data_IF_808413178783
#
_entry.id   IF_808413178783
#
_cell.length_a   1.000
_cell.length_b   1.000
_cell.length_c   1.000
_cell.angle_alpha   90.00
_cell.angle_beta   90.00
_cell.angle_gamma   90.00
#
_symmetry.space_group_name_H-M   'P 1'
#
loop_
_entity.id
_entity.type
_entity.pdbx_description
1 polymer ?
#
# COMPACT_ATOMS: atom_id res chain seq x y z
N UNK A 1 9.36 44.80 1.32
CA UNK A 1 9.33 43.51 1.46
C UNK A 1 8.14 43.00 1.62
N UNK A 2 8.13 42.26 0.22
CA UNK A 2 6.70 41.65 0.08
C UNK A 2 6.19 40.48 0.69
N UNK A 3 5.34 40.50 1.66
CA UNK A 3 5.08 39.63 2.69
C UNK A 3 4.44 38.22 2.08
N UNK A 4 4.45 38.60 0.90
CA UNK A 4 3.52 37.05 -0.06
C UNK A 4 4.57 36.04 -0.78
N UNK A 5 5.68 37.00 -1.23
CA UNK A 5 6.90 35.57 -1.20
C UNK A 5 7.57 34.68 -0.10
N UNK A 6 7.26 35.07 1.13
CA UNK A 6 7.76 34.14 2.34
C UNK A 6 6.99 32.78 2.35
N UNK A 7 5.69 33.05 1.96
CA UNK A 7 4.89 32.05 1.85
C UNK A 7 4.94 30.24 1.09
N UNK A 8 5.50 31.01 -0.01
CA UNK A 8 5.92 29.99 -1.05
C UNK A 8 7.13 29.11 -0.77
N UNK A 9 8.14 29.57 0.10
CA UNK A 9 9.17 28.69 0.83
C UNK A 9 8.98 27.92 1.89
N UNK A 10 7.50 28.05 2.28
CA UNK A 10 7.41 26.95 3.65
C UNK A 10 7.14 25.85 2.75
N UNK A 11 7.55 24.80 3.53
CA UNK A 11 7.93 23.44 3.45
C UNK A 11 6.06 22.99 3.39
N UNK A 12 5.27 22.38 2.41
CA UNK A 12 3.98 22.07 2.83
C UNK A 12 3.94 21.19 4.07
N UNK A 13 2.66 21.46 4.71
CA UNK A 13 2.59 20.66 5.70
C UNK A 13 1.97 19.42 5.61
N UNK A 14 2.95 18.50 6.14
CA UNK A 14 3.30 16.85 6.27
C UNK A 14 1.24 16.30 5.85
N UNK A 15 1.11 16.19 5.69
CA UNK A 15 -0.49 15.23 5.66
C UNK A 15 -0.24 14.61 7.02
N UNK A 16 -0.76 14.07 7.53
CA UNK A 16 -0.99 12.91 8.29
C UNK A 16 -2.31 11.93 7.70
N UNK A 17 -1.70 11.27 6.81
CA UNK A 17 -1.95 10.11 6.31
C UNK A 17 -1.82 8.82 7.04
N UNK A 18 -3.24 8.02 6.99
CA UNK A 18 -2.98 6.84 7.57
C UNK A 18 -4.40 5.69 7.27
N UNK A 19 -4.05 4.62 7.46
CA UNK A 19 -5.24 3.70 6.33
C UNK A 19 -6.41 4.05 6.54
N UNK A 20 -7.24 4.38 7.33
CA UNK A 20 -8.29 4.66 7.47
C UNK A 20 -8.67 6.59 7.05
N UNK A 21 -7.66 7.03 6.27
CA UNK A 21 -7.66 8.47 5.85
C UNK A 21 -9.36 8.74 4.74
N UNK A 22 -9.94 9.30 4.60
CA UNK A 22 -10.86 9.95 3.69
C UNK A 22 -10.40 11.04 3.01
N UNK A 23 -11.31 11.28 1.75
CA UNK A 23 -11.12 12.54 1.01
C UNK A 23 -12.36 12.24 -0.23
N UNK A 24 -13.54 11.90 0.36
CA UNK A 24 -14.37 11.63 -0.77
C UNK A 24 -15.19 12.85 -1.45
N UNK A 25 -14.97 13.71 -1.31
CA UNK A 25 -15.32 15.13 -2.31
C UNK A 25 -14.21 14.64 -3.11
N UNK A 26 -13.37 13.94 -3.38
CA UNK A 26 -12.17 13.93 -4.88
C UNK A 26 -12.16 12.63 -4.77
N UNK A 27 -13.21 12.02 -5.07
CA UNK A 27 -13.44 10.58 -4.85
C UNK A 27 -12.36 9.55 -4.84
N UNK A 28 -11.74 9.85 -3.22
CA UNK A 28 -10.88 9.39 -2.46
C UNK A 28 -11.27 8.67 -1.50
N UNK A 29 -11.83 7.51 -0.97
CA UNK A 29 -12.73 6.67 -0.25
C UNK A 29 -11.60 5.74 0.92
N UNK A 30 -12.03 5.23 1.72
CA UNK A 30 -12.16 4.21 2.77
C UNK A 30 -12.33 3.16 2.65
N UNK A 31 -12.53 1.80 2.09
CA UNK A 31 -13.03 0.41 2.56
C UNK A 31 -13.24 -0.17 3.31
N UNK A 32 -11.82 -0.16 4.19
CA UNK A 32 -11.58 -0.81 5.69
C UNK A 32 -12.37 -0.07 6.43
N UNK A 33 -13.95 -1.54 6.86
CA UNK A 33 -14.32 -0.90 7.62
C UNK A 33 -14.30 -0.28 9.33
N UNK A 34 -14.81 -0.20 9.89
CA UNK A 34 -15.18 0.39 11.42
C UNK A 34 -15.03 -1.29 12.22
N UNK A 35 -14.61 -1.74 13.31
CA UNK A 35 -14.91 -2.79 13.58
C UNK A 35 -16.13 -2.45 14.62
N UNK A 36 -16.63 -3.48 14.52
CA UNK A 36 -18.28 -3.29 14.82
C UNK A 36 -18.21 -4.60 15.44
N UNK A 37 -19.03 -4.85 17.14
CA UNK A 37 -19.82 -6.12 17.25
C UNK A 37 -20.46 -6.99 16.07
N UNK A 38 -20.21 -8.36 15.78
CA UNK A 38 -20.97 -9.34 15.14
C UNK A 38 -19.73 -9.90 13.73
N UNK A 39 -20.40 -10.46 13.29
CA UNK A 39 -19.52 -11.38 11.82
C UNK A 39 -19.73 -10.35 10.58
N UNK A 40 -19.50 -9.13 10.31
CA UNK A 40 -19.46 -8.27 9.45
C UNK A 40 -17.79 -8.22 8.70
N UNK A 41 -18.14 -8.10 7.95
CA UNK A 41 -16.96 -8.05 6.43
C UNK A 41 -16.04 -7.03 7.07
N UNK A 42 -14.79 -7.18 6.79
CA UNK A 42 -13.60 -5.82 7.54
C UNK A 42 -13.42 -5.07 6.00
N UNK A 43 -13.86 -5.49 4.83
CA UNK A 43 -14.22 -4.71 3.20
C UNK A 43 -15.66 -3.97 3.39
N UNK A 44 -16.13 -3.60 2.45
CA UNK A 44 -17.34 -2.96 1.98
C UNK A 44 -17.33 -1.56 1.38
N UNK A 45 -18.50 -0.94 1.17
CA UNK A 45 -18.55 0.62 1.02
C UNK A 45 -17.68 1.33 1.95
N UNK A 46 -17.53 2.49 1.22
CA UNK A 46 -16.64 3.40 1.83
C UNK A 46 -16.97 3.88 3.24
N UNK A 47 -16.11 3.75 4.35
CA UNK A 47 -17.02 3.84 5.81
C UNK A 47 -17.33 5.30 6.27
N UNK A 48 -17.22 6.29 5.33
CA UNK A 48 -17.11 7.60 5.51
C UNK A 48 -18.78 8.41 4.91
N UNK A 49 -18.89 7.93 3.82
CA UNK A 49 -19.70 8.30 2.97
C UNK A 49 -20.79 7.25 2.05
N UNK A 50 -20.54 5.79 2.45
CA UNK A 50 -20.98 4.66 1.60
C UNK A 50 -20.92 4.43 0.41
N UNK A 51 -19.95 5.05 -0.97
CA UNK A 51 -19.93 4.77 -1.94
C UNK A 51 -19.50 3.05 -1.44
N UNK A 52 -19.83 2.42 -2.59
CA UNK A 52 -19.54 1.07 -3.01
C UNK A 52 -19.04 0.81 -4.62
N UNK A 53 -17.62 1.25 -4.49
CA UNK A 53 -17.24 1.27 -5.89
C UNK A 53 -15.91 -0.08 -6.34
N UNK A 54 -15.91 -0.94 -5.06
CA UNK A 54 -14.80 -2.14 -5.57
C UNK A 54 -15.47 -3.38 -5.81
N UNK A 55 -14.54 -4.32 -6.85
CA UNK A 55 -15.10 -5.48 -7.28
C UNK A 55 -14.58 -6.18 -6.17
N UNK A 56 -15.38 -6.44 -5.13
CA UNK A 56 -14.92 -7.68 -4.10
C UNK A 56 -14.44 -8.66 -4.63
N UNK A 57 -15.20 -9.50 -5.46
CA UNK A 57 -14.57 -10.51 -6.04
C UNK A 57 -13.66 -10.18 -6.57
N UNK A 58 -13.31 -9.63 -7.60
CA UNK A 58 -12.21 -9.70 -8.18
C UNK A 58 -11.01 -9.29 -7.32
N UNK A 59 -11.02 -8.74 -6.68
CA UNK A 59 -10.01 -8.24 -5.36
C UNK A 59 -9.86 -9.65 -4.78
N UNK A 60 -10.65 -10.43 -4.14
CA UNK A 60 -10.46 -11.67 -3.36
C UNK A 60 -9.86 -12.93 -4.27
N UNK A 61 -9.99 -12.95 -5.66
CA UNK A 61 -10.30 -14.36 -6.54
C UNK A 61 -8.48 -14.47 -6.70
N UNK A 62 -7.45 -12.86 -6.40
CA UNK A 62 -6.32 -12.38 -6.32
C UNK A 62 -5.90 -13.51 -7.76
N UNK A 63 -6.40 -12.88 -8.30
CA UNK A 63 -5.85 -13.65 -10.32
C UNK A 63 -4.41 -12.71 -10.82
N UNK A 64 -3.72 -13.05 -11.09
CA UNK A 64 -2.08 -12.40 -11.43
C UNK A 64 -2.45 -11.66 -12.82
N UNK A 65 -3.28 -12.48 -13.49
CA UNK A 65 -3.90 -11.51 -14.98
C UNK A 65 -5.10 -10.41 -15.05
N UNK A 66 -5.24 -9.83 -13.80
CA UNK A 66 -6.35 -8.75 -13.61
C UNK A 66 -5.61 -8.14 -12.39
N UNK A 67 -4.66 -7.67 -12.07
CA UNK A 67 -3.44 -6.94 -11.03
C UNK A 67 -3.56 -5.42 -11.47
N UNK A 68 -3.55 -4.99 -13.04
CA UNK A 68 -3.39 -3.73 -13.83
C UNK A 68 -5.09 -3.20 -12.88
N UNK A 69 -6.15 -4.30 -13.32
CA UNK A 69 -8.21 -3.61 -12.54
C UNK A 69 -8.02 -3.20 -11.12
N UNK A 70 -7.04 -4.34 -10.34
CA UNK A 70 -7.61 -4.69 -8.74
C UNK A 70 -6.40 -2.69 -8.70
N UNK A 71 -5.56 -2.85 -9.26
CA UNK A 71 -4.71 -1.54 -8.63
C UNK A 71 -5.82 0.12 -9.30
N UNK A 72 -6.64 -0.33 -10.14
CA UNK A 72 -7.45 0.58 -10.81
C UNK A 72 -8.27 1.09 -9.47
N UNK A 73 -8.75 -0.44 -9.05
CA UNK A 73 -9.86 -0.15 -7.58
C UNK A 73 -9.19 0.11 -6.51
N UNK A 74 -7.91 -0.21 -6.25
CA UNK A 74 -7.13 0.03 -5.36
C UNK A 74 -6.84 1.77 -4.83
N UNK A 75 -6.97 2.16 -6.09
CA UNK A 75 -6.34 3.69 -6.12
C UNK A 75 -7.62 4.57 -6.29
N UNK A 76 -8.69 4.00 -5.91
CA UNK A 76 -9.98 4.72 -5.14
C UNK A 76 -9.91 4.88 -4.00
N UNK A 77 -8.52 4.45 -2.89
CA UNK A 77 -9.22 4.45 -1.51
C UNK A 77 -7.92 5.74 -1.25
N UNK A 78 -7.96 6.27 -0.59
CA UNK A 78 -7.20 7.51 -0.32
C UNK A 78 -5.52 7.58 0.13
N UNK A 79 -4.93 6.15 1.17
CA UNK A 79 -4.24 6.29 1.16
C UNK A 79 -3.48 5.06 0.68
N UNK A 80 -4.21 4.57 -0.30
CA UNK A 80 -3.09 3.46 -1.65
C UNK A 80 -3.21 4.93 -3.01
N UNK A 81 -4.00 5.88 -3.26
CA UNK A 81 -3.40 6.65 -4.25
C UNK A 81 -2.56 7.56 -3.88
N UNK A 82 -2.48 8.13 -2.07
CA UNK A 82 -1.62 8.89 -1.98
C UNK A 82 -0.21 8.09 -1.87
N UNK A 83 0.13 7.26 -1.81
CA UNK A 83 1.10 5.77 -1.89
C UNK A 83 1.61 5.73 -3.46
N UNK A 84 0.88 5.95 -4.43
CA UNK A 84 0.65 5.72 -5.49
C UNK A 84 1.41 7.04 -6.54
N UNK A 85 0.81 8.03 -6.22
CA UNK A 85 0.69 9.32 -6.29
C UNK A 85 1.98 10.07 -5.96
N UNK A 86 2.69 10.22 -4.53
CA UNK A 86 3.68 10.81 -3.70
C UNK A 86 5.06 10.44 -4.15
N UNK A 87 5.87 10.89 -4.19
CA UNK A 87 7.19 11.17 -5.02
C UNK A 87 8.27 10.46 -4.03
N UNK A 88 8.93 9.38 -3.60
CA UNK A 88 9.72 8.87 -3.23
C UNK A 88 10.17 10.24 -2.49
N UNK A 89 10.92 9.80 -0.88
CA UNK A 89 11.95 10.31 -0.30
C UNK A 89 13.37 10.48 -0.73
N UNK A 90 13.91 10.72 -0.55
CA UNK A 90 15.48 11.04 -0.53
C UNK A 90 16.37 10.04 0.07
N UNK A 91 15.47 9.09 0.90
CA UNK A 91 16.40 7.85 1.63
C UNK A 91 15.63 6.66 1.07
N UNK A 92 14.81 6.73 1.03
CA UNK A 92 14.09 5.54 -0.55
C UNK A 92 14.41 5.68 -1.27
N UNK A 93 14.84 6.48 -2.30
CA UNK A 93 15.76 6.94 -3.37
C UNK A 93 17.14 6.40 -3.19
N UNK A 94 17.65 7.40 -2.50
CA UNK A 94 19.25 6.63 -2.18
C UNK A 94 19.57 4.90 -1.79
N UNK A 95 18.58 4.33 -1.57
CA UNK A 95 18.72 2.92 -0.95
C UNK A 95 18.22 2.16 -2.21
N UNK A 96 17.59 2.89 -3.46
CA UNK A 96 17.19 1.74 -4.21
C UNK A 96 17.79 1.59 -5.24
N UNK A 97 19.26 3.10 -5.53
CA UNK A 97 20.08 3.36 -6.36
C UNK A 97 21.02 2.05 -5.82
N UNK A 98 21.04 1.63 -4.79
CA UNK A 98 22.27 0.31 -4.54
C UNK A 98 21.48 -0.77 -5.14
N UNK A 99 20.35 -1.23 -5.79
CA UNK A 99 19.54 -2.50 -5.67
C UNK A 99 19.40 -2.66 -7.64
N UNK A 100 19.85 -3.94 -8.16
CA UNK A 100 19.40 -3.87 -9.62
C UNK A 100 17.79 -4.77 -9.12
N UNK A 101 17.20 -4.94 -10.27
CA UNK A 101 15.81 -5.88 -10.08
C UNK A 101 15.80 -7.05 -9.20
N UNK A 102 16.82 -7.78 -9.57
CA UNK A 102 17.02 -8.99 -8.90
C UNK A 102 16.88 -8.70 -7.51
N UNK A 103 17.69 -8.26 -6.97
CA UNK A 103 18.00 -7.51 -5.56
C UNK A 103 17.28 -7.04 -4.88
N UNK A 104 16.30 -6.53 -5.76
CA UNK A 104 14.99 -5.16 -4.86
C UNK A 104 14.33 -6.65 -4.92
N UNK A 105 13.71 -7.40 -5.77
CA UNK A 105 13.03 -8.45 -5.72
C UNK A 105 12.96 -9.68 -4.70
N UNK A 106 14.45 -9.85 -4.43
CA UNK A 106 14.97 -10.29 -3.48
C UNK A 106 14.45 -9.79 -1.50
N UNK A 107 14.91 -8.84 -1.82
CA UNK A 107 14.36 -7.44 -0.58
C UNK A 107 13.11 -7.60 -0.47
N UNK A 108 12.26 -7.42 -1.15
CA UNK A 108 10.26 -7.79 -0.77
C UNK A 108 10.48 -8.78 -0.74
N UNK A 109 10.69 -10.01 -0.76
CA UNK A 109 10.44 -11.45 -0.62
C UNK A 109 10.99 -11.63 0.71
N UNK A 110 11.53 -11.21 1.30
CA UNK A 110 12.39 -10.80 2.82
C UNK A 110 11.82 -10.17 3.64
N UNK A 111 10.90 -9.26 3.00
CA UNK A 111 10.16 -8.18 3.84
C UNK A 111 8.63 -8.64 4.13
N UNK A 112 7.71 -9.80 3.12
CA UNK A 112 6.62 -9.84 3.43
C UNK A 112 6.90 -11.04 4.54
N UNK A 113 7.58 -11.70 4.01
CA UNK A 113 8.19 -13.03 5.25
C UNK A 113 8.11 -12.45 6.51
N UNK A 114 8.92 -11.22 6.65
CA UNK A 114 9.57 -11.10 8.12
C UNK A 114 8.26 -9.53 8.52
N UNK A 115 8.07 -9.15 7.64
CA UNK A 115 6.67 -8.74 8.23
C UNK A 115 5.05 -8.71 8.19
N UNK A 116 4.71 -9.68 7.38
CA UNK A 116 3.33 -10.15 7.32
C UNK A 116 3.13 -11.68 7.39
N UNK A 117 4.60 -12.27 7.12
CA UNK A 117 4.24 -13.61 6.67
C UNK A 117 3.47 -14.42 8.09
N UNK A 118 4.39 -14.38 9.34
CA UNK A 118 3.13 -14.87 10.46
C UNK A 118 2.38 -14.56 10.81
N UNK A 119 1.00 -15.45 11.67
CA UNK A 119 -0.08 -14.58 12.14
C UNK A 119 0.07 -13.98 12.43
N UNK A 120 -1.51 -12.79 12.32
CA UNK A 120 -1.27 -11.63 13.37
C UNK A 120 -0.91 -11.63 14.78
N UNK A 121 0.73 -10.93 15.23
CA UNK A 121 0.63 -10.99 16.92
C UNK A 121 0.81 -9.61 17.28
N UNK A 122 1.23 -9.37 18.35
CA UNK A 122 1.14 -8.06 19.48
C UNK A 122 1.15 -6.87 18.44
N UNK A 123 2.68 -7.24 17.26
CA UNK A 123 2.59 -5.97 16.59
C UNK A 123 2.41 -5.67 15.20
N UNK A 124 1.18 -6.84 14.88
CA UNK A 124 0.54 -6.92 13.82
C UNK A 124 -0.71 -5.24 14.20
N UNK A 125 -0.40 -4.77 12.73
CA UNK A 125 -1.26 -3.35 12.73
C UNK A 125 -0.54 -2.21 13.67
N UNK A 126 0.30 -2.33 14.00
CA UNK A 126 1.47 -0.99 14.47
C UNK A 126 1.63 -0.54 13.09
N UNK A 127 1.52 0.50 13.11
CA UNK A 127 1.80 1.59 11.92
C UNK A 127 3.03 1.22 10.79
N UNK A 128 3.08 0.67 10.18
CA UNK A 128 4.33 0.02 9.04
C UNK A 128 4.55 1.82 8.72
N UNK A 129 6.04 1.49 8.82
CA UNK A 129 6.60 2.44 8.34
C UNK A 129 6.20 3.13 6.88
N UNK A 130 5.93 4.13 7.00
CA UNK A 130 5.25 4.88 5.28
C UNK A 130 6.32 5.53 4.66
N UNK A 131 7.45 5.37 5.06
CA UNK A 131 8.47 6.27 4.03
C UNK A 131 10.09 5.97 4.41
N UNK A 132 10.97 6.12 3.60
CA UNK A 132 12.62 5.49 3.50
C UNK A 132 13.04 4.25 2.89
N UNK A 133 11.71 3.79 2.23
CA UNK A 133 12.07 2.79 1.27
C UNK A 133 11.00 2.51 0.65
N UNK A 134 10.99 2.22 -0.93
CA UNK A 134 10.40 2.13 -2.25
C UNK A 134 9.19 0.94 -1.61
N UNK A 135 9.90 0.10 -1.16
CA UNK A 135 9.52 -1.77 -0.70
C UNK A 135 8.31 -0.68 0.11
N UNK A 136 8.41 0.21 1.20
CA UNK A 136 7.54 0.85 2.56
C UNK A 136 6.14 1.12 1.98
N UNK A 137 6.59 1.90 0.46
CA UNK A 137 5.37 2.68 -0.49
C UNK A 137 4.50 1.76 -0.91
N UNK A 138 5.65 0.80 -1.48
CA UNK A 138 4.53 -0.20 -2.68
C UNK A 138 3.64 -1.32 -1.53
N UNK A 139 4.30 -1.78 -0.13
CA UNK A 139 3.10 -2.14 0.91
C UNK A 139 1.71 -1.55 1.12
N UNK A 140 2.45 -0.01 1.04
CA UNK A 140 0.98 0.68 1.34
C UNK A 140 0.18 1.32 0.19
N UNK A 141 0.91 0.88 -0.80
CA UNK A 141 -0.12 1.41 -2.11
C UNK A 141 -1.03 -0.33 -2.60
N UNK A 142 -0.48 -1.15 -2.32
CA UNK A 142 -1.04 -2.42 -2.40
C UNK A 142 -1.32 -3.20 -0.96
N UNK A 143 -1.67 -2.43 -0.29
CA UNK A 143 -2.14 -2.99 1.00
C UNK A 143 -1.56 -4.29 1.88
N UNK A 144 -0.49 -4.34 1.32
CA UNK A 144 0.53 -5.61 1.74
C UNK A 144 1.31 -5.27 3.37
N UNK A 145 1.07 -3.85 3.90
CA UNK A 145 1.97 -3.64 4.63
C UNK A 145 1.29 -4.21 5.98
N UNK A 146 0.11 -4.56 6.09
CA UNK A 146 -0.07 -5.59 7.72
C UNK A 146 -1.44 -6.32 7.55
N UNK A 147 -1.50 -7.17 8.25
CA UNK A 147 -2.47 -8.74 8.07
C UNK A 147 -3.78 -7.71 8.25
N UNK A 148 -4.41 -6.79 8.77
CA UNK A 148 -5.68 -6.08 8.37
C UNK A 148 -5.87 -5.74 7.35
N UNK A 149 -4.79 -5.03 6.62
CA UNK A 149 -4.59 -4.71 5.31
C UNK A 149 -5.05 -6.06 4.37
N UNK A 150 -4.02 -7.28 3.98
CA UNK A 150 -4.09 -8.08 3.28
C UNK A 150 -5.81 -8.85 3.26
N UNK A 151 -6.11 -8.83 4.60
CA UNK A 151 -7.42 -9.10 5.03
C UNK A 151 -8.81 -8.66 4.44
N UNK A 152 -8.67 -7.62 4.21
CA UNK A 152 -9.97 -6.91 3.91
C UNK A 152 -9.38 -6.81 1.71
N UNK A 153 -8.64 -6.32 1.49
CA UNK A 153 -8.21 -6.31 0.17
C UNK A 153 -8.29 -7.69 -0.38
N UNK A 154 -7.01 -8.46 0.14
CA UNK A 154 -6.69 -9.58 -0.80
C UNK A 154 -7.45 -11.13 -0.33
N UNK A 155 -8.42 -10.76 1.09
CA UNK A 155 -9.19 -12.19 1.71
C UNK A 155 -8.41 -12.76 2.60
N UNK A 156 -7.35 -12.96 2.78
CA UNK A 156 -6.22 -13.58 3.04
C UNK A 156 -6.89 -13.43 4.65
N UNK A 157 -7.16 -14.67 5.69
CA UNK A 157 -7.45 -14.56 7.30
C UNK A 157 -6.11 -14.14 7.68
N UNK A 158 -6.52 -13.05 9.00
CA UNK A 158 -5.04 -12.43 9.41
C UNK A 158 -4.89 -13.13 10.98
N UNK A 159 -5.41 -14.45 10.95
CA UNK A 159 -5.07 -15.16 12.36
C UNK A 159 -4.15 -16.65 11.89
N UNK A 160 -3.83 -16.82 10.51
CA UNK A 160 -3.11 -17.82 9.75
C UNK A 160 -1.87 -17.51 9.38
N UNK A 161 -0.86 -18.15 9.19
CA UNK A 161 0.22 -17.92 8.53
C UNK A 161 0.04 -17.73 6.95
N UNK A 162 1.11 -17.18 6.22
CA UNK A 162 0.40 -17.26 5.31
C UNK A 162 1.56 -17.98 4.15
N UNK A 163 0.82 -18.86 3.78
CA UNK A 163 1.01 -19.81 2.40
C UNK A 163 1.93 -19.48 1.74
N UNK A 164 2.29 -19.84 0.91
CA UNK A 164 3.76 -19.55 0.01
C UNK A 164 3.72 -19.15 -1.01
N UNK A 165 1.93 -19.72 -1.46
CA UNK A 165 1.53 -19.18 -2.58
C UNK A 165 1.15 -17.78 -2.56
N UNK A 166 0.72 -17.50 -1.37
CA UNK A 166 0.10 -16.34 -0.63
C UNK A 166 1.08 -15.26 -0.50
N UNK A 167 2.41 -15.17 -0.27
CA UNK A 167 3.82 -14.88 -0.21
C UNK A 167 4.03 -14.35 -1.62
N UNK A 168 3.66 -15.72 -2.27
CA UNK A 168 4.28 -15.44 -4.00
C UNK A 168 3.55 -14.04 -4.52
N UNK A 169 2.13 -14.52 -4.19
CA UNK A 169 1.37 -12.93 -5.03
C UNK A 169 1.77 -11.68 -4.11
N UNK A 170 2.01 -11.83 -2.79
CA UNK A 170 1.70 -10.53 -2.28
C UNK A 170 3.23 -9.43 -2.80
N UNK A 171 4.14 -10.33 -3.39
CA UNK A 171 5.45 -10.30 -3.47
C UNK A 171 5.64 -9.77 -5.18
N UNK A 172 4.13 -10.71 -5.92
CA UNK A 172 3.84 -9.85 -7.64
C UNK A 172 3.54 -8.64 -7.55
N UNK A 173 2.28 -8.13 -6.22
CA UNK A 173 2.02 -7.03 -6.24
C UNK A 173 2.91 -6.09 -5.91
N UNK A 174 3.57 -5.68 -5.04
CA UNK A 174 5.17 -5.26 -4.89
C UNK A 174 5.72 -4.89 -5.77
N UNK A 175 6.06 -5.95 -6.65
CA UNK A 175 7.13 -5.61 -7.79
C UNK A 175 6.28 -5.17 -8.96
N UNK A 176 5.00 -5.48 -9.32
CA UNK A 176 3.88 -4.70 -10.14
C UNK A 176 4.40 -3.13 -9.84
N UNK A 177 4.00 -3.05 -8.63
CA UNK A 177 3.96 -1.73 -8.31
C UNK A 177 5.91 -0.96 -8.62
N UNK A 178 6.56 -1.83 -7.90
CA UNK A 178 7.36 -1.16 -8.48
C UNK A 178 8.17 -1.02 -9.98
N UNK A 179 7.86 -1.77 -10.58
CA UNK A 179 7.98 -2.23 -12.34
C UNK A 179 7.34 -0.62 -12.84
N UNK A 180 6.24 -0.11 -12.36
CA UNK A 180 5.48 1.29 -12.51
C UNK A 180 6.00 2.46 -12.06
N UNK A 181 6.51 2.31 -10.68
CA UNK A 181 7.25 3.06 -10.24
C UNK A 181 8.71 3.82 -10.32
N UNK A 182 9.48 2.38 -10.13
CA UNK A 182 11.25 2.69 -10.11
C UNK A 182 11.49 2.47 -11.85
N UNK A 183 11.92 3.68 -12.61
CA UNK A 183 12.54 3.64 -13.59
C UNK A 183 13.41 2.82 -13.83
N UNK A 184 14.36 2.30 -14.20
CA UNK A 184 15.72 1.73 -14.83
C UNK A 184 16.60 2.54 -14.39
N UNK A 185 16.62 3.85 -14.46
CA UNK A 185 17.61 4.79 -14.35
C UNK A 185 17.70 5.62 -12.58
N UNK A 186 16.87 5.03 -11.78
CA UNK A 186 16.86 4.93 -10.56
C UNK A 186 17.95 3.21 -9.94
N UNK A 187 17.54 2.44 -10.44
CA UNK A 187 18.93 0.91 -10.29
C UNK A 187 19.55 1.57 -10.40
N UNK A 188 20.21 0.52 -9.66
CA UNK A 188 22.12 0.31 -10.47
C UNK A 188 22.33 -0.83 -11.11
N UNK A 189 23.12 0.14 -12.21
CA UNK A 189 23.77 -0.39 -13.37
C UNK A 189 22.76 -0.20 -14.56
N UNK A 190 21.69 0.46 -14.52
CA UNK A 190 21.17 1.86 -15.75
C UNK A 190 22.00 2.53 -15.80
#
# INVERSE_FOLDING_TARGET
MNDLTSRLDEPLPQIKITCTSVDCENDLHCFLQKRRSGNKPAFGPCRACDADLVDWQRAHERDPDRIDALFADMRTEKIREHMWSQPFDGDALRKVRKHDRQTLHAKVRKRIASSVGKSAGVYDGRQTAMKGDVVLYAQHATATCCRQCILYWHGIPKNVELKDDEKEYLCLLVDRYLDARVGDDMLRGS
#
